data_IF_990723810870
#
_entry.id   IF_990723810870
#
_cell.length_a   1.000
_cell.length_b   1.000
_cell.length_c   1.000
_cell.angle_alpha   90.00
_cell.angle_beta   90.00
_cell.angle_gamma   90.00
#
_symmetry.space_group_name_H-M   'P 1'
#
loop_
_entity.id
_entity.type
_entity.pdbx_description
1 polymer ?
#
# COMPACT_ATOMS: atom_id res chain seq x y z
N UNK A 1 -10.73 7.21 6.53
CA UNK A 1 -9.91 8.03 5.49
C UNK A 1 -10.29 8.82 4.38
N UNK A 2 -9.93 10.14 4.59
CA UNK A 2 -10.07 11.22 3.81
C UNK A 2 -8.65 11.21 2.81
N UNK A 3 -8.28 10.75 2.72
CA UNK A 3 -7.13 10.56 1.53
C UNK A 3 -7.30 9.68 0.33
N UNK A 4 -7.72 10.70 -0.94
CA UNK A 4 -7.70 9.65 -2.00
C UNK A 4 -6.67 8.64 -2.26
N UNK A 5 -5.24 8.87 -1.87
CA UNK A 5 -4.31 7.79 -2.55
C UNK A 5 -4.42 6.73 -1.13
N UNK A 6 -4.73 6.88 0.04
CA UNK A 6 -4.69 5.93 0.69
C UNK A 6 -5.78 5.15 0.65
N UNK A 7 -6.79 5.43 0.19
CA UNK A 7 -8.11 4.27 -0.34
C UNK A 7 -7.63 3.78 -1.99
N UNK A 8 -6.99 4.54 -2.40
CA UNK A 8 -6.79 3.76 -3.91
C UNK A 8 -5.94 2.69 -3.86
N UNK A 9 -4.83 2.44 -2.72
CA UNK A 9 -3.59 1.56 -2.17
C UNK A 9 -4.71 0.58 -1.23
N UNK A 10 -5.68 1.14 -0.60
CA UNK A 10 -6.49 0.09 0.59
C UNK A 10 -7.23 -0.72 -0.83
N UNK A 11 -8.06 -0.33 -1.63
CA UNK A 11 -8.50 -1.08 -2.93
C UNK A 11 -7.76 -2.04 -4.09
N UNK A 12 -6.93 -1.72 -4.07
CA UNK A 12 -5.46 -2.13 -4.91
C UNK A 12 -5.15 -3.70 -3.57
N UNK A 13 -4.96 -3.57 -2.76
CA UNK A 13 -4.85 -4.56 -1.95
C UNK A 13 -5.86 -5.34 -1.43
N UNK A 14 -6.67 -4.98 -1.35
CA UNK A 14 -8.26 -5.43 -0.70
C UNK A 14 -8.53 -6.51 -1.91
N UNK A 15 -8.47 -6.47 -2.52
CA UNK A 15 -8.29 -7.33 -4.34
C UNK A 15 -7.61 -8.36 -3.77
N UNK A 16 -6.61 -8.25 -3.42
CA UNK A 16 -5.44 -9.62 -3.26
C UNK A 16 -5.92 -10.17 -1.90
N UNK A 17 -5.69 -9.18 -0.88
CA UNK A 17 -5.35 -9.95 0.44
C UNK A 17 -6.50 -9.47 1.43
N UNK A 18 -8.02 -9.00 1.16
CA UNK A 18 -9.16 -8.63 1.67
C UNK A 18 -9.17 -7.05 2.64
N UNK A 19 -10.39 -7.02 2.40
CA UNK A 19 -9.95 -5.64 3.35
C UNK A 19 -9.32 -5.18 4.70
N UNK A 20 -9.61 -6.20 5.48
CA UNK A 20 -8.56 -5.94 6.26
C UNK A 20 -7.85 -6.60 6.73
N UNK A 21 -6.74 -6.93 5.85
CA UNK A 21 -5.31 -6.75 5.67
C UNK A 21 -4.80 -6.08 4.73
N UNK A 22 -5.95 -5.06 4.02
CA UNK A 22 -5.38 -4.20 3.01
C UNK A 22 -5.64 -3.33 4.05
N UNK A 23 -6.08 -2.83 4.99
CA UNK A 23 -6.39 -1.38 6.03
C UNK A 23 -5.45 -1.79 6.69
N UNK A 24 -4.88 -2.96 7.20
CA UNK A 24 -3.77 -3.24 8.32
C UNK A 24 -2.34 -2.68 7.76
N UNK A 25 -2.53 -3.24 6.46
CA UNK A 25 -1.19 -2.93 5.43
C UNK A 25 -0.90 -1.71 5.45
N UNK A 26 -1.69 -1.14 4.90
CA UNK A 26 -1.89 0.93 4.63
C UNK A 26 -1.20 1.31 5.93
N UNK A 27 -2.06 1.56 6.78
CA UNK A 27 -1.60 2.13 8.31
C UNK A 27 -0.60 1.62 8.42
N UNK A 28 0.24 0.21 8.61
CA UNK A 28 1.36 -0.22 9.04
C UNK A 28 2.61 0.40 8.26
N UNK A 29 2.41 0.17 6.91
CA UNK A 29 3.20 0.44 6.01
C UNK A 29 3.22 2.10 5.97
N UNK A 30 2.60 2.67 6.26
CA UNK A 30 2.71 4.79 6.32
C UNK A 30 3.16 4.68 7.36
N UNK A 31 2.91 4.11 8.65
CA UNK A 31 3.53 4.27 9.79
C UNK A 31 5.30 4.35 9.91
N UNK A 32 5.42 2.89 9.43
CA UNK A 32 7.14 2.71 8.70
C UNK A 32 7.83 3.87 7.86
N UNK A 33 6.93 4.69 7.21
CA UNK A 33 7.25 5.26 6.13
C UNK A 33 7.53 7.16 7.01
N UNK A 34 7.22 7.24 8.15
CA UNK A 34 6.59 8.52 8.85
C UNK A 34 5.48 9.05 8.34
N UNK A 35 4.50 8.34 8.06
CA UNK A 35 3.20 8.82 7.58
C UNK A 35 2.09 8.62 8.14
N UNK A 36 0.71 8.86 7.78
CA UNK A 36 -0.54 8.44 7.94
C UNK A 36 -0.95 8.00 6.93
N UNK A 37 -2.18 7.16 6.58
CA UNK A 37 -2.98 6.98 5.54
C UNK A 37 -3.85 8.79 5.46
N UNK A 38 -3.80 9.35 6.21
CA UNK A 38 -4.65 10.97 6.13
C UNK A 38 -3.76 11.61 5.05
N UNK A 39 -2.72 11.60 5.96
CA UNK A 39 -1.45 12.29 5.32
C UNK A 39 -0.27 11.95 4.30
N UNK A 40 -0.69 10.62 3.88
CA UNK A 40 0.13 9.91 2.72
C UNK A 40 0.21 11.20 1.47
N UNK A 41 1.48 11.08 1.02
CA UNK A 41 1.46 12.56 -0.17
C UNK A 41 2.21 10.85 -1.66
N UNK A 42 1.81 12.29 -2.51
CA UNK A 42 2.59 11.18 -3.64
C UNK A 42 3.79 10.83 -4.01
N UNK A 43 4.79 11.60 -3.14
CA UNK A 43 6.16 11.58 -3.13
C UNK A 43 6.85 10.13 -2.16
N UNK A 44 5.45 10.22 -1.34
CA UNK A 44 6.02 8.56 -0.88
C UNK A 44 5.30 7.53 -1.42
N UNK A 45 4.65 7.35 -2.65
CA UNK A 45 4.46 6.43 -2.88
C UNK A 45 5.17 5.39 -3.60
N UNK A 46 6.83 5.34 -4.17
CA UNK A 46 7.89 4.92 -4.44
C UNK A 46 7.86 4.09 -3.19
N UNK A 47 8.24 4.66 -1.90
CA UNK A 47 8.97 4.20 -0.56
C UNK A 47 7.77 3.25 -0.21
N UNK A 48 6.66 3.62 -0.17
CA UNK A 48 5.34 3.01 0.56
C UNK A 48 5.02 1.51 0.11
N UNK A 49 5.33 1.75 -1.66
CA UNK A 49 5.27 0.68 -2.36
C UNK A 49 6.58 -0.57 -1.99
N UNK A 50 7.46 0.05 -1.75
CA UNK A 50 8.81 -1.16 -1.38
C UNK A 50 7.95 -1.59 0.09
N UNK A 51 7.53 -0.75 0.92
CA UNK A 51 7.37 -1.39 1.98
C UNK A 51 6.09 -2.66 1.84
N UNK A 52 4.96 -2.03 1.11
CA UNK A 52 3.91 -2.96 0.98
C UNK A 52 4.82 -4.10 -0.34
N UNK A 53 5.64 -4.12 -0.85
CA UNK A 53 6.22 -5.63 -1.75
C UNK A 53 6.62 -6.25 -0.48
N UNK A 54 7.61 -6.13 0.06
CA UNK A 54 8.37 -6.85 1.32
C UNK A 54 7.83 -7.37 2.08
N UNK A 55 6.29 -6.86 2.76
CA UNK A 55 5.38 -7.11 3.64
C UNK A 55 4.15 -8.32 2.79
N UNK A 56 4.17 -7.78 1.95
CA UNK A 56 3.16 -8.69 1.09
C UNK A 56 3.75 -10.23 0.44
N UNK A 57 4.71 -10.18 -0.13
CA UNK A 57 5.64 -10.78 -0.64
C UNK A 57 5.98 -11.72 0.94
N UNK A 58 5.96 -11.54 2.05
CA UNK A 58 6.06 -12.34 2.83
C UNK A 58 5.37 -13.40 3.12
N UNK A 59 3.63 -12.37 3.43
CA UNK A 59 2.75 -13.37 3.49
C UNK A 59 2.15 -13.81 2.20
N UNK A 60 1.64 -13.56 1.37
CA UNK A 60 0.98 -14.00 0.11
C UNK A 60 1.79 -14.04 -1.26
N UNK A 61 3.25 -14.37 -0.88
CA UNK A 61 4.12 -14.70 -1.89
C UNK A 61 4.42 -13.35 -3.31
N UNK A 62 5.53 -13.55 -3.59
CA UNK A 62 6.68 -12.77 -3.99
C UNK A 62 5.95 -12.14 -5.19
N UNK A 63 5.50 -12.66 -6.21
CA UNK A 63 4.36 -12.70 -6.79
C UNK A 63 3.22 -11.60 -7.00
N UNK A 64 2.86 -11.95 -5.81
CA UNK A 64 1.65 -11.13 -5.42
C UNK A 64 2.13 -9.54 -5.11
N UNK A 65 3.47 -9.63 -3.93
CA UNK A 65 3.54 -8.51 -3.81
C UNK A 65 4.11 -7.50 -4.48
N UNK A 66 5.00 -7.92 -5.44
CA UNK A 66 5.64 -7.19 -6.90
C UNK A 66 4.68 -6.63 -7.43
N UNK A 67 3.81 -7.59 -7.77
CA UNK A 67 2.98 -7.10 -8.39
C UNK A 67 1.86 -5.96 -8.17
N UNK A 68 1.32 -5.55 -6.43
CA UNK A 68 1.05 -4.75 -6.28
C UNK A 68 1.72 -3.67 -5.58
N UNK A 69 3.02 -3.43 -5.54
CA UNK A 69 3.99 -2.22 -5.72
C UNK A 69 3.56 -1.92 -7.00
N UNK A 70 4.06 -2.26 -8.01
CA UNK A 70 3.83 -2.05 -9.19
C UNK A 70 2.64 -1.01 -9.19
N UNK A 71 1.37 -1.49 -9.15
CA UNK A 71 0.14 -0.88 -8.97
C UNK A 71 -0.02 0.27 -8.67
N UNK A 72 0.57 0.50 -7.05
CA UNK A 72 0.72 1.66 -6.38
C UNK A 72 2.05 2.79 -6.85
N UNK A 73 3.04 2.04 -7.57
CA UNK A 73 3.79 3.15 -8.13
C UNK A 73 3.66 3.57 -9.20
N UNK A 74 1.94 2.87 -10.34
CA UNK A 74 1.64 3.41 -11.19
C UNK A 74 0.56 4.79 -10.72
N UNK A 75 0.14 4.46 -9.90
CA UNK A 75 -1.02 5.72 -9.43
C UNK A 75 -0.89 6.91 -9.59
N UNK A 76 -1.19 7.77 -10.46
CA UNK A 76 -1.10 8.74 -11.35
C UNK A 76 -2.11 10.13 -10.33
N UNK A 77 -0.90 11.09 -9.98
CA UNK A 77 -2.08 12.27 -8.88
C UNK A 77 -2.05 13.68 -9.65
#
# INVERSE_FOLDING_TARGET
>A
MANRLAQEIEKILSDAVGDFIARATVKKNCELIGTTPDTLTADKLPELADKIDKSVSFFSGKDVGSSLAEKIRAIKV
#
